data_IF_796791208850
#
_entry.id   IF_796791208850
#
_cell.length_a   1.000
_cell.length_b   1.000
_cell.length_c   1.000
_cell.angle_alpha   90.00
_cell.angle_beta   90.00
_cell.angle_gamma   90.00
#
_symmetry.space_group_name_H-M   'P 1'
#
loop_
_entity.id
_entity.type
_entity.pdbx_description
1 polymer ?
#
# COMPACT_ATOMS: atom_id res chain seq x y z
N UNK A 1 34.02 69.16 0.54
CA UNK A 1 33.83 70.82 0.98
C UNK A 1 31.76 70.37 1.20
N UNK A 2 31.52 70.06 1.99
CA UNK A 2 31.30 70.47 3.55
C UNK A 2 31.14 68.92 3.99
N UNK A 3 31.13 68.80 5.36
CA UNK A 3 30.40 67.98 6.52
C UNK A 3 29.65 69.00 7.20
N UNK A 4 28.64 67.93 7.54
CA UNK A 4 27.76 68.47 8.75
C UNK A 4 27.39 67.57 9.54
N UNK A 5 28.26 67.61 10.83
CA UNK A 5 27.79 66.52 11.91
C UNK A 5 27.60 67.71 13.26
N UNK A 6 26.69 67.10 14.07
CA UNK A 6 25.89 67.18 14.87
C UNK A 6 24.20 66.99 14.97
N UNK A 7 23.92 66.52 15.96
CA UNK A 7 24.04 65.93 17.27
C UNK A 7 22.64 65.18 18.46
N UNK A 8 23.39 64.60 18.96
CA UNK A 8 22.88 64.02 20.28
C UNK A 8 21.87 62.83 20.57
N UNK A 9 21.97 62.10 21.17
CA UNK A 9 21.58 61.15 22.53
C UNK A 9 20.22 61.15 22.56
N UNK A 10 19.31 59.82 22.42
CA UNK A 10 19.56 59.07 23.89
C UNK A 10 18.43 57.84 23.93
N UNK A 11 18.71 56.79 25.01
CA UNK A 11 17.69 56.01 25.82
C UNK A 11 16.99 54.84 25.04
N UNK A 12 18.34 53.66 25.19
CA UNK A 12 17.62 52.09 24.84
C UNK A 12 16.50 52.14 25.24
N UNK A 13 15.69 50.88 24.27
CA UNK A 13 14.69 50.02 24.59
C UNK A 13 14.87 48.70 24.18
N UNK A 14 15.37 47.57 25.02
CA UNK A 14 15.21 46.18 25.15
C UNK A 14 14.28 45.92 24.23
N UNK A 15 14.64 45.68 22.50
CA UNK A 15 13.78 45.07 21.63
C UNK A 15 13.89 43.39 21.82
N UNK A 16 13.22 43.08 23.00
CA UNK A 16 13.01 41.55 22.65
C UNK A 16 13.08 40.86 21.47
N UNK A 17 14.08 40.82 20.93
CA UNK A 17 13.64 40.26 19.41
C UNK A 17 13.02 38.22 19.77
N UNK A 18 11.96 37.94 19.71
CA UNK A 18 11.97 36.64 19.16
C UNK A 18 12.32 36.00 18.14
N UNK A 19 12.90 35.23 18.28
CA UNK A 19 13.65 34.36 16.97
C UNK A 19 12.28 33.63 16.10
N UNK A 20 11.82 34.53 15.10
CA UNK A 20 11.26 33.90 14.10
C UNK A 20 11.54 32.65 13.81
N UNK A 21 11.48 31.29 14.15
CA UNK A 21 11.70 30.45 13.92
C UNK A 21 11.04 29.91 12.76
N UNK A 22 11.48 30.23 11.26
CA UNK A 22 11.16 29.53 9.96
C UNK A 22 11.12 28.10 10.31
N UNK A 23 9.68 27.48 10.87
CA UNK A 23 9.28 26.29 10.38
C UNK A 23 9.27 25.83 9.38
N UNK A 24 10.40 25.41 9.05
CA UNK A 24 10.64 24.87 7.34
C UNK A 24 9.95 23.41 8.09
N UNK A 25 8.45 23.12 7.25
CA UNK A 25 7.60 22.34 7.61
C UNK A 25 8.17 21.89 6.72
N UNK A 26 9.20 20.18 6.84
CA UNK A 26 9.20 19.02 6.62
C UNK A 26 8.03 18.68 6.13
N UNK A 27 7.25 18.92 4.83
CA UNK A 27 6.15 18.08 4.45
C UNK A 27 6.91 17.17 3.63
N UNK A 28 6.19 15.84 4.73
CA UNK A 28 6.94 14.55 4.07
C UNK A 28 5.93 14.44 3.23
N UNK A 29 6.38 14.47 1.99
CA UNK A 29 6.03 14.08 0.74
C UNK A 29 5.94 12.54 0.91
N UNK A 30 4.73 11.75 1.22
CA UNK A 30 4.31 10.22 1.34
C UNK A 30 5.13 10.01 0.50
N UNK A 31 6.29 8.99 1.20
CA UNK A 31 6.96 8.50 -0.30
C UNK A 31 5.51 7.17 -0.78
N UNK A 32 5.69 8.01 -1.78
CA UNK A 32 4.88 6.99 -2.85
C UNK A 32 6.61 5.71 -2.85
N UNK A 33 6.05 4.89 -2.21
CA UNK A 33 6.91 3.25 -2.04
C UNK A 33 6.24 3.34 -3.87
N UNK A 34 7.36 3.42 -4.33
CA UNK A 34 6.71 2.74 -5.82
C UNK A 34 6.09 1.61 -5.57
N UNK A 35 5.15 1.59 -5.67
CA UNK A 35 4.23 0.52 -5.43
C UNK A 35 4.71 -0.85 -6.05
N UNK A 36 4.88 -1.63 -5.14
CA UNK A 36 5.41 -3.02 -5.44
C UNK A 36 4.40 -3.44 -6.21
N UNK A 37 3.94 -3.40 -7.30
CA UNK A 37 3.16 -2.85 -8.75
C UNK A 37 3.87 -4.56 -9.73
N UNK A 38 2.95 -5.49 -10.28
CA UNK A 38 3.68 -5.76 -11.20
C UNK A 38 2.66 -5.95 -12.32
N UNK A 39 2.90 -6.30 -13.36
CA UNK A 39 2.40 -5.92 -15.02
C UNK A 39 2.29 -7.51 -15.52
N UNK A 40 1.08 -8.08 -15.53
CA UNK A 40 0.82 -9.33 -16.03
C UNK A 40 0.15 -9.34 -17.58
N UNK A 41 0.55 -7.93 -18.13
CA UNK A 41 -0.13 -7.69 -19.60
C UNK A 41 -1.37 -7.45 -19.86
N UNK A 42 -2.33 -8.23 -18.95
CA UNK A 42 -3.86 -7.83 -19.12
C UNK A 42 -4.07 -7.04 -18.04
N UNK A 43 -3.16 -6.96 -17.06
CA UNK A 43 -3.83 -6.33 -15.80
C UNK A 43 -2.27 -5.88 -14.73
N UNK A 44 -2.45 -4.38 -14.13
CA UNK A 44 -1.34 -4.11 -13.25
C UNK A 44 -1.93 -4.55 -11.79
N UNK A 45 -1.00 -5.22 -10.81
CA UNK A 45 -1.27 -5.76 -9.27
C UNK A 45 -0.27 -5.49 -8.67
N UNK A 46 -1.12 -4.54 -7.33
CA UNK A 46 0.03 -4.10 -6.21
C UNK A 46 -0.62 -4.76 -4.98
N UNK A 47 0.73 -5.08 -4.83
CA UNK A 47 0.81 -6.24 -3.73
C UNK A 47 1.80 -5.36 -2.32
N UNK A 48 2.23 -6.05 -1.39
CA UNK A 48 2.53 -5.57 0.08
C UNK A 48 3.73 -6.64 0.44
N UNK A 49 4.76 -5.74 0.60
CA UNK A 49 5.90 -6.15 1.07
C UNK A 49 6.15 -6.64 2.81
N UNK A 50 5.99 -7.40 3.03
CA UNK A 50 5.98 -7.98 4.41
C UNK A 50 8.08 -8.06 4.95
N UNK A 51 7.92 -6.99 6.03
CA UNK A 51 9.07 -6.71 6.81
C UNK A 51 9.42 -7.47 7.34
N UNK A 52 8.89 -8.77 7.82
CA UNK A 52 9.04 -9.61 8.63
C UNK A 52 9.96 -10.77 8.35
N UNK A 53 9.41 -11.07 6.87
CA UNK A 53 9.93 -11.95 6.45
C UNK A 53 10.72 -11.74 4.72
N UNK A 54 11.21 -10.42 5.08
CA UNK A 54 11.21 -9.70 3.89
C UNK A 54 10.82 -10.12 2.34
N UNK A 55 9.45 -10.24 2.48
CA UNK A 55 8.97 -11.08 0.95
C UNK A 55 7.95 -10.20 0.79
N UNK A 56 7.39 -10.30 -0.81
CA UNK A 56 6.62 -9.04 -1.57
C UNK A 56 6.04 -10.38 -1.85
N UNK A 57 4.26 -9.91 -1.27
CA UNK A 57 3.18 -10.78 -1.39
C UNK A 57 2.01 -10.21 -2.54
N UNK A 58 1.20 -10.91 -3.02
CA UNK A 58 0.63 -10.66 -3.57
C UNK A 58 -0.57 -11.68 -3.52
N UNK A 59 -1.94 -11.14 -3.28
CA UNK A 59 -3.03 -11.73 -3.03
C UNK A 59 -4.18 -11.48 -3.77
N UNK A 60 -4.90 -12.68 -4.44
CA UNK A 60 -6.17 -12.42 -4.83
C UNK A 60 -5.85 -12.03 -6.62
N UNK A 61 -4.73 -12.26 -7.22
CA UNK A 61 -4.23 -12.15 -8.47
C UNK A 61 -5.37 -12.76 -8.85
N UNK A 62 -6.12 -12.33 -10.03
CA UNK A 62 -7.09 -12.98 -11.14
C UNK A 62 -6.34 -14.27 -12.38
N UNK A 63 -6.44 -15.59 -12.18
CA UNK A 63 -5.78 -16.38 -13.41
C UNK A 63 -6.68 -17.08 -14.47
N UNK A 64 -8.00 -16.61 -13.91
CA UNK A 64 -9.52 -17.18 -15.49
C UNK A 64 -10.39 -15.84 -14.81
N UNK A 65 -11.31 -16.09 -15.89
CA UNK A 65 -12.51 -14.93 -16.00
C UNK A 65 -13.62 -15.68 -14.36
N UNK A 66 -14.64 -14.95 -13.87
CA UNK A 66 -15.44 -16.09 -13.62
C UNK A 66 -16.27 -17.13 -14.34
N UNK A 67 -16.23 -18.16 -13.68
CA UNK A 67 -16.69 -19.41 -13.58
C UNK A 67 -18.24 -19.57 -14.44
N UNK A 68 -18.27 -20.28 -15.67
CA UNK A 68 -19.46 -21.06 -16.33
C UNK A 68 -19.44 -22.35 -15.74
N UNK A 69 -20.47 -22.55 -15.13
CA UNK A 69 -20.98 -23.56 -14.87
C UNK A 69 -20.32 -24.51 -15.91
N UNK A 70 -19.79 -25.91 -15.47
CA UNK A 70 -19.49 -27.06 -16.53
C UNK A 70 -19.40 -26.57 -17.35
N UNK A 71 -17.90 -25.29 -17.35
CA UNK A 71 -17.36 -24.85 -18.62
C UNK A 71 -15.95 -25.12 -18.61
N UNK A 72 -14.85 -24.93 -19.49
CA UNK A 72 -13.82 -24.78 -19.12
C UNK A 72 -13.42 -23.23 -18.62
N UNK A 73 -12.26 -22.97 -17.65
CA UNK A 73 -12.16 -21.91 -17.75
C UNK A 73 -11.33 -20.52 -18.72
N UNK A 74 -12.44 -19.54 -18.78
CA UNK A 74 -11.57 -18.58 -19.56
C UNK A 74 -10.82 -17.54 -19.15
N UNK A 75 -10.03 -16.96 -20.35
CA UNK A 75 -8.87 -16.07 -19.80
C UNK A 75 -9.41 -14.66 -18.98
N UNK A 76 -8.57 -14.09 -18.17
CA UNK A 76 -9.12 -13.30 -17.20
C UNK A 76 -9.47 -11.83 -18.13
N UNK A 77 -10.37 -11.08 -17.96
CA UNK A 77 -10.93 -10.04 -18.56
C UNK A 77 -9.77 -8.51 -18.43
N UNK A 78 -9.24 -8.54 -19.34
CA UNK A 78 -8.11 -7.16 -18.72
C UNK A 78 -8.99 -5.73 -18.52
N UNK A 79 -7.96 -5.27 -17.90
CA UNK A 79 -8.10 -3.81 -16.83
C UNK A 79 -6.78 -3.36 -17.16
N UNK A 80 -6.56 -2.43 -17.84
CA UNK A 80 -5.25 -1.86 -17.89
C UNK A 80 -5.20 -0.34 -17.39
N UNK A 81 -6.58 -0.16 -17.27
CA UNK A 81 -7.06 1.22 -17.07
C UNK A 81 -6.73 2.04 -15.83
N UNK A 82 -6.59 0.81 -14.30
CA UNK A 82 -6.10 0.93 -12.89
C UNK A 82 -5.52 -0.03 -12.69
N UNK A 83 -4.91 0.23 -11.19
CA UNK A 83 -3.69 -0.94 -10.54
C UNK A 83 -4.98 -1.40 -9.56
N UNK A 84 -5.07 -2.81 -9.77
CA UNK A 84 -6.32 -3.61 -8.41
C UNK A 84 -4.81 -3.96 -7.27
N UNK A 85 -5.61 -3.84 -6.29
CA UNK A 85 -4.46 -4.02 -5.14
C UNK A 85 -4.82 -5.72 -4.82
N UNK A 86 -3.83 -6.09 -4.59
CA UNK A 86 -3.52 -7.41 -4.47
C UNK A 86 -3.12 -7.91 -2.92
N UNK A 87 -3.98 -7.26 -1.91
CA UNK A 87 -3.28 -7.37 -0.69
C UNK A 87 -4.70 -7.99 0.26
N UNK A 88 -5.76 -8.97 -0.43
CA UNK A 88 -6.74 -9.85 0.36
C UNK A 88 -6.73 -11.01 -0.10
N UNK A 89 -7.67 -11.74 0.90
CA UNK A 89 -7.40 -13.60 -0.20
C UNK A 89 -8.95 -13.03 -0.79
N UNK A 90 -9.05 -14.13 -1.80
CA UNK A 90 -10.61 -13.61 -2.39
C UNK A 90 -11.77 -14.88 -2.25
N UNK A 91 -12.86 -14.91 -2.21
CA UNK A 91 -13.42 -15.48 -1.42
C UNK A 91 -13.16 -17.11 -2.36
N UNK A 92 -13.21 -17.96 -1.23
CA UNK A 92 -13.17 -19.75 -1.53
C UNK A 92 -14.65 -20.24 -2.79
N UNK A 93 -14.01 -21.12 -3.59
CA UNK A 93 -15.27 -21.65 -4.08
C UNK A 93 -15.96 -22.46 -3.42
N UNK A 94 -17.41 -22.81 -3.73
CA UNK A 94 -18.13 -23.26 -2.54
C UNK A 94 -17.77 -24.47 -2.42
N UNK A 95 -17.97 -25.01 -0.91
CA UNK A 95 -17.96 -26.34 -0.84
C UNK A 95 -18.80 -26.59 0.63
N UNK A 96 -19.42 -27.59 0.43
CA UNK A 96 -19.33 -28.32 2.11
C UNK A 96 -17.97 -27.95 3.32
N UNK A 97 -18.85 -27.83 4.58
CA UNK A 97 -17.92 -28.36 5.78
C UNK A 97 -17.46 -29.25 5.32
N UNK A 98 -16.54 -29.73 6.27
CA UNK A 98 -15.63 -30.60 6.79
C UNK A 98 -16.75 -31.40 7.08
N UNK A 99 -16.81 -32.82 6.34
CA UNK A 99 -17.62 -34.06 7.18
C UNK A 99 -17.58 -34.35 8.41
N UNK A 100 -17.75 -34.79 9.82
CA UNK A 100 -17.46 -35.44 10.62
C UNK A 100 -16.54 -36.69 10.45
N UNK A 101 -14.97 -36.79 10.50
CA UNK A 101 -14.41 -37.70 10.38
C UNK A 101 -15.01 -38.75 11.55
N UNK A 102 -15.62 -39.63 10.69
CA UNK A 102 -16.39 -40.84 11.61
C UNK A 102 -14.94 -41.80 11.25
N UNK A 103 -14.47 -41.75 12.47
CA UNK A 103 -13.10 -42.77 12.32
C UNK A 103 -14.43 -44.08 12.80
N UNK A 104 -14.78 -44.58 11.21
CA UNK A 104 -15.10 -45.55 11.52
C UNK A 104 -13.49 -46.95 11.21
N UNK A 105 -13.63 -47.56 11.71
CA UNK A 105 -12.57 -48.72 11.36
C UNK A 105 -12.67 -48.95 10.44
N UNK A 106 -11.79 -49.04 9.73
CA UNK A 106 -11.51 -49.76 8.61
C UNK A 106 -11.79 -51.21 8.41
N UNK A 107 -12.99 -51.53 7.57
CA UNK A 107 -13.29 -53.23 8.06
C UNK A 107 -11.91 -53.86 7.36
N UNK A 108 -11.09 -54.63 8.44
CA UNK A 108 -10.25 -55.75 8.43
C UNK A 108 -10.96 -56.94 7.63
N UNK A 109 -11.73 -56.98 6.90
CA UNK A 109 -11.64 -58.53 6.50
C UNK A 109 -11.22 -58.36 4.62
N UNK A 110 -9.83 -58.87 5.19
CA UNK A 110 -9.20 -59.46 3.26
C UNK A 110 -8.14 -60.72 4.56
#
# INVERSE_FOLDING_TARGET
>A
MYRCLAVLLAAGSVVSALPSFLQEAVQATPRQVAGLIVDLDYAQYQGSHNAKFDTNVFLGIRYAAPPKRWQLPESPQPNRTSIIQATSQPPRCPQSNAAPLLVAPFPTNR
#
